data_IF_003578407797
#
_entry.id   IF_003578407797
#
_cell.length_a   1.000
_cell.length_b   1.000
_cell.length_c   1.000
_cell.angle_alpha   90.00
_cell.angle_beta   90.00
_cell.angle_gamma   90.00
#
_symmetry.space_group_name_H-M   'P 1'
#
loop_
_entity.id
_entity.type
_entity.pdbx_description
1 polymer ?
#
# COMPACT_ATOMS: atom_id res chain seq x y z
N UNK A 1 8.68 -3.89 -38.55
CA UNK A 1 9.46 -3.32 -37.73
C UNK A 1 8.31 -2.43 -37.18
N UNK A 2 8.60 -2.51 -35.46
CA UNK A 2 7.69 -1.81 -34.70
C UNK A 2 8.68 -0.67 -34.17
N UNK A 3 8.34 0.68 -35.06
CA UNK A 3 8.70 1.80 -34.49
C UNK A 3 8.61 2.49 -33.13
N UNK A 4 9.93 2.10 -32.28
CA UNK A 4 9.99 2.56 -30.89
C UNK A 4 9.27 4.34 -30.75
N UNK A 5 9.72 4.95 -31.82
CA UNK A 5 9.11 6.32 -31.68
C UNK A 5 7.77 6.38 -31.83
N UNK A 6 6.87 5.43 -32.68
CA UNK A 6 5.69 5.65 -32.91
C UNK A 6 5.02 5.03 -31.25
N UNK A 7 5.08 4.28 -29.95
CA UNK A 7 5.26 3.99 -29.21
C UNK A 7 5.06 4.97 -28.39
N UNK A 8 6.08 6.02 -28.26
CA UNK A 8 6.15 7.15 -27.59
C UNK A 8 5.34 7.68 -27.88
N UNK A 9 5.17 8.20 -28.90
CA UNK A 9 3.73 9.30 -29.50
C UNK A 9 2.66 8.99 -28.83
N UNK A 10 2.86 7.79 -29.06
CA UNK A 10 1.01 7.38 -28.58
C UNK A 10 1.05 7.40 -27.39
N UNK A 11 1.85 7.53 -26.16
CA UNK A 11 1.73 7.45 -24.65
C UNK A 11 1.70 9.35 -24.31
N UNK A 12 2.34 9.87 -25.26
CA UNK A 12 1.95 11.36 -24.95
C UNK A 12 0.84 11.59 -25.29
N UNK A 13 0.59 11.29 -26.63
CA UNK A 13 -1.25 11.37 -26.75
C UNK A 13 -2.59 10.72 -26.28
N UNK A 14 -2.13 9.54 -25.76
CA UNK A 14 -2.99 9.10 -24.28
C UNK A 14 -2.95 9.72 -23.23
N UNK A 15 -2.11 10.54 -23.03
CA UNK A 15 -1.56 11.29 -21.61
C UNK A 15 -2.01 12.57 -21.68
N UNK A 16 -2.29 13.18 -23.29
CA UNK A 16 -2.69 14.72 -23.08
C UNK A 16 -4.46 14.43 -23.37
N UNK A 17 -4.63 13.02 -23.84
CA UNK A 17 -6.23 12.84 -23.91
C UNK A 17 -6.79 12.38 -22.32
N UNK A 18 -6.10 11.99 -21.04
CA UNK A 18 -6.24 11.86 -19.99
C UNK A 18 -6.27 13.01 -19.27
N UNK A 19 -5.17 14.16 -19.50
CA UNK A 19 -5.30 15.50 -18.78
C UNK A 19 -6.80 16.34 -19.28
N UNK A 20 -7.23 16.13 -20.43
CA UNK A 20 -8.29 17.02 -21.13
C UNK A 20 -9.40 16.19 -20.49
N UNK A 21 -9.70 14.75 -20.46
CA UNK A 21 -11.01 13.81 -19.96
C UNK A 21 -11.19 14.77 -18.21
N UNK A 22 -9.78 14.47 -17.96
CA UNK A 22 -9.92 14.67 -16.33
C UNK A 22 -10.08 15.81 -15.56
N UNK A 23 -9.79 17.23 -16.85
CA UNK A 23 -10.29 18.54 -16.12
C UNK A 23 -12.09 18.60 -16.62
N UNK A 24 -12.01 17.81 -17.95
CA UNK A 24 -14.13 17.80 -18.38
C UNK A 24 -14.50 17.10 -17.27
N UNK A 25 -14.40 15.68 -16.23
CA UNK A 25 -15.00 15.39 -15.46
C UNK A 25 -15.16 16.29 -14.26
N UNK A 26 -14.09 16.82 -13.84
CA UNK A 26 -13.98 17.92 -12.78
C UNK A 26 -15.27 18.90 -12.68
N UNK A 27 -15.67 18.92 -13.94
CA UNK A 27 -16.98 20.13 -13.97
C UNK A 27 -18.08 19.55 -14.65
N UNK A 28 -18.29 18.20 -14.33
CA UNK A 28 -19.53 17.12 -14.56
C UNK A 28 -19.97 17.06 -13.22
N UNK A 29 -21.53 15.91 -13.41
CA UNK A 29 -21.85 15.66 -12.30
C UNK A 29 -21.19 14.79 -10.91
N UNK A 30 -22.01 14.22 -10.34
CA UNK A 30 -21.03 13.55 -8.79
C UNK A 30 -20.81 12.66 -9.31
N UNK A 31 -21.25 11.76 -10.56
CA UNK A 31 -20.73 10.35 -11.15
C UNK A 31 -19.40 10.32 -11.36
N UNK A 32 -19.32 11.44 -12.45
CA UNK A 32 -18.11 11.66 -13.28
C UNK A 32 -17.21 12.29 -12.36
N UNK A 33 -17.32 12.92 -11.08
CA UNK A 33 -16.22 13.15 -10.03
C UNK A 33 -15.41 11.79 -9.85
N UNK A 34 -16.01 10.32 -9.24
CA UNK A 34 -15.71 9.49 -8.93
C UNK A 34 -14.71 8.79 -10.45
N UNK A 35 -15.06 9.00 -11.20
CA UNK A 35 -14.41 8.37 -12.98
C UNK A 35 -13.21 9.54 -12.62
N UNK A 36 -13.23 10.93 -12.33
CA UNK A 36 -12.31 11.96 -12.52
C UNK A 36 -10.95 11.34 -11.81
N UNK A 37 -11.35 10.71 -10.24
CA UNK A 37 -10.43 10.06 -9.50
C UNK A 37 -10.06 9.01 -9.91
N UNK A 38 -10.06 8.28 -10.83
CA UNK A 38 -9.76 7.31 -11.42
C UNK A 38 -9.08 7.57 -12.70
N UNK A 39 -9.12 8.22 -13.74
CA UNK A 39 -8.40 9.00 -14.78
C UNK A 39 -7.38 9.63 -14.29
N UNK A 40 -7.11 10.66 -12.77
CA UNK A 40 -6.11 11.42 -12.21
C UNK A 40 -4.49 10.42 -11.89
N UNK A 41 -5.40 8.53 -11.61
CA UNK A 41 -4.23 8.03 -11.05
C UNK A 41 -3.72 7.21 -12.49
N UNK A 42 -4.44 7.13 -13.65
CA UNK A 42 -4.21 6.83 -14.75
C UNK A 42 -3.04 7.57 -15.44
N UNK A 43 -3.67 9.43 -14.92
CA UNK A 43 -2.99 10.35 -15.42
C UNK A 43 -0.96 10.22 -15.01
N UNK A 44 -1.30 9.76 -13.34
CA UNK A 44 0.15 9.59 -12.58
C UNK A 44 0.53 8.29 -13.13
N UNK A 45 0.40 7.28 -13.47
CA UNK A 45 1.01 6.05 -13.83
C UNK A 45 1.49 6.57 -15.51
N UNK A 46 0.65 6.86 -16.63
CA UNK A 46 1.33 7.58 -17.82
C UNK A 46 2.08 8.10 -17.43
N UNK A 47 1.97 9.49 -16.61
CA UNK A 47 3.44 10.60 -16.22
C UNK A 47 4.65 9.59 -15.94
N UNK A 48 4.52 8.79 -15.16
CA UNK A 48 5.74 7.59 -14.62
C UNK A 48 6.50 6.64 -16.09
N UNK A 49 5.32 6.42 -16.73
CA UNK A 49 5.74 6.14 -17.92
C UNK A 49 6.56 6.77 -18.88
N UNK A 50 6.19 7.71 -18.80
CA UNK A 50 6.62 8.56 -20.03
C UNK A 50 7.86 9.58 -19.21
N UNK A 51 8.24 9.62 -17.89
CA UNK A 51 9.28 10.27 -17.92
C UNK A 51 10.52 8.85 -17.78
N UNK A 52 10.37 7.77 -17.80
CA UNK A 52 11.14 6.67 -17.80
C UNK A 52 11.16 6.33 -19.35
N UNK A 53 10.52 6.52 -20.21
CA UNK A 53 10.76 6.15 -21.87
C UNK A 53 11.12 7.44 -22.29
N UNK A 54 10.98 8.90 -22.20
CA UNK A 54 11.63 10.14 -22.82
C UNK A 54 12.79 10.65 -22.51
N UNK A 55 12.18 11.16 -20.71
CA UNK A 55 13.38 12.02 -19.76
C UNK A 55 14.92 11.02 -19.94
N UNK A 56 14.61 9.38 -19.67
CA UNK A 56 15.65 8.49 -19.62
C UNK A 56 16.25 8.05 -20.82
N UNK A 57 17.39 8.38 -21.63
CA UNK A 57 18.10 8.05 -22.66
C UNK A 57 18.67 6.80 -21.91
N UNK A 58 18.81 6.33 -20.92
CA UNK A 58 19.81 5.44 -20.67
C UNK A 58 18.44 4.06 -20.49
N UNK A 59 17.21 4.33 -20.46
CA UNK A 59 16.63 3.46 -20.23
C UNK A 59 16.49 2.21 -21.21
N UNK A 60 16.39 0.89 -20.65
CA UNK A 60 16.43 -0.03 -21.05
C UNK A 60 15.39 -0.51 -23.14
N UNK A 61 14.70 0.42 -22.53
CA UNK A 61 13.12 0.58 -23.81
C UNK A 61 14.35 1.53 -25.16
N UNK A 62 14.95 2.09 -24.79
CA UNK A 62 15.58 3.29 -25.77
C UNK A 62 17.06 2.89 -26.03
N UNK A 63 17.38 2.08 -25.50
CA UNK A 63 19.07 1.37 -26.15
C UNK A 63 17.84 -0.17 -27.47
N UNK A 64 18.49 0.29 -28.59
CA UNK A 64 17.76 -0.16 -29.83
C UNK A 64 18.62 -1.61 -29.46
N UNK A 65 18.53 -2.58 -28.70
CA UNK A 65 18.71 -3.58 -28.00
C UNK A 65 17.49 -4.61 -28.33
N UNK A 66 17.25 -5.95 -28.44
CA UNK A 66 16.25 -7.02 -29.08
C UNK A 66 15.28 -6.64 -27.49
N UNK A 67 15.69 -6.79 -26.15
CA UNK A 67 15.11 -6.38 -24.92
C UNK A 67 14.17 -5.35 -24.73
N UNK A 68 14.71 -4.42 -25.54
CA UNK A 68 14.34 -2.78 -25.29
C UNK A 68 13.11 -2.95 -26.71
N UNK A 69 13.36 -3.77 -27.58
CA UNK A 69 11.93 -4.08 -29.10
C UNK A 69 11.33 -5.01 -27.90
N UNK A 70 11.26 -5.92 -27.49
CA UNK A 70 10.53 -7.20 -26.77
C UNK A 70 9.64 -5.94 -25.56
N UNK A 71 10.05 -5.33 -25.07
CA UNK A 71 9.67 -4.57 -23.80
C UNK A 71 8.26 -3.27 -24.24
N UNK A 72 9.05 -2.94 -25.45
CA UNK A 72 7.92 -1.79 -26.26
C UNK A 72 6.65 -2.88 -26.89
N UNK A 73 7.06 -3.79 -27.13
CA UNK A 73 5.70 -4.55 -27.51
C UNK A 73 5.19 -5.01 -26.67
N UNK A 74 5.27 -5.74 -25.50
CA UNK A 74 4.80 -5.57 -23.96
C UNK A 74 3.61 -4.96 -23.56
N UNK A 75 4.25 -3.31 -23.55
CA UNK A 75 3.99 -2.11 -22.87
C UNK A 75 2.28 -1.96 -23.77
N UNK A 76 2.94 -1.97 -25.23
CA UNK A 76 1.92 -1.02 -26.00
C UNK A 76 0.50 -1.75 -25.67
N UNK A 77 0.37 -3.24 -25.76
CA UNK A 77 -1.27 -3.35 -25.27
C UNK A 77 -2.13 -2.72 -24.27
N UNK A 78 -1.40 -2.57 -23.18
CA UNK A 78 -1.82 -1.87 -22.02
C UNK A 78 -1.92 -0.51 -22.34
N UNK A 79 -1.58 0.33 -22.99
CA UNK A 79 -1.34 1.31 -23.35
C UNK A 79 -1.97 1.46 -24.39
N UNK A 80 -2.85 0.62 -25.05
CA UNK A 80 -3.86 0.75 -26.17
C UNK A 80 -5.08 0.42 -25.21
N UNK A 81 -4.81 -0.07 -24.02
CA UNK A 81 -6.05 -0.69 -22.94
C UNK A 81 -6.28 0.97 -22.51
N UNK A 82 -5.75 1.22 -21.99
CA UNK A 82 -5.44 2.51 -21.73
C UNK A 82 -6.86 3.69 -22.82
N UNK A 83 -5.69 3.55 -23.27
CA UNK A 83 -6.63 4.67 -24.49
C UNK A 83 -7.94 4.32 -25.13
N UNK A 84 -8.44 2.70 -24.80
CA UNK A 84 -9.62 2.84 -25.33
C UNK A 84 -10.64 2.61 -24.05
N UNK A 85 -10.04 2.95 -22.81
CA UNK A 85 -10.98 2.92 -21.73
C UNK A 85 -11.42 4.69 -21.66
N UNK A 86 -10.42 5.80 -22.30
CA UNK A 86 -10.38 6.61 -22.14
C UNK A 86 -11.48 7.33 -23.15
N UNK A 87 -11.61 6.52 -24.40
CA UNK A 87 -12.07 6.67 -25.43
C UNK A 87 -13.65 6.27 -25.25
N UNK A 88 -13.99 5.35 -24.38
CA UNK A 88 -15.18 5.37 -23.75
C UNK A 88 -15.63 6.35 -23.03
N UNK A 89 -15.05 6.56 -22.06
CA UNK A 89 -15.39 7.41 -21.01
C UNK A 89 -15.35 9.15 -21.85
N UNK A 90 -15.03 9.30 -22.77
CA UNK A 90 -14.96 10.91 -23.80
C UNK A 90 -15.84 10.27 -24.52
N UNK A 91 -16.79 9.69 -25.19
CA UNK A 91 -18.06 9.34 -25.57
C UNK A 91 -19.16 9.72 -24.86
N UNK A 92 -18.80 9.04 -23.43
CA UNK A 92 -19.95 8.98 -22.62
C UNK A 92 -20.05 10.12 -21.93
N UNK A 93 -19.04 11.24 -22.07
CA UNK A 93 -19.35 12.61 -21.60
C UNK A 93 -19.64 13.48 -22.78
N UNK A 94 -19.52 13.17 -23.74
CA UNK A 94 -20.09 13.62 -24.77
C UNK A 94 -21.69 13.72 -24.64
N UNK A 95 -22.01 12.31 -24.93
CA UNK A 95 -23.44 11.84 -24.42
C UNK A 95 -23.96 13.09 -23.18
N UNK A 96 -23.70 13.00 -22.57
CA UNK A 96 -23.98 14.07 -21.21
C UNK A 96 -23.63 15.40 -21.08
N UNK A 97 -22.93 15.65 -22.13
CA UNK A 97 -22.77 17.23 -22.52
C UNK A 97 -23.61 17.64 -23.13
N UNK A 98 -24.32 17.11 -24.82
CA UNK A 98 -25.74 17.12 -25.70
C UNK A 98 -26.50 17.57 -24.57
N UNK A 99 -26.34 16.21 -24.03
CA UNK A 99 -27.96 16.56 -22.86
C UNK A 99 -27.96 17.64 -22.01
N UNK A 100 -26.81 18.29 -21.40
CA UNK A 100 -26.70 19.56 -20.35
C UNK A 100 -27.51 20.65 -21.26
N UNK A 101 -26.90 21.16 -22.93
CA UNK A 101 -26.72 22.01 -23.42
C UNK A 101 -28.24 21.89 -24.44
N UNK A 102 -28.57 21.19 -24.87
CA UNK A 102 -29.81 20.82 -25.23
C UNK A 102 -30.85 21.31 -24.67
N UNK A 103 -32.24 21.62 -24.97
CA UNK A 103 -33.52 21.40 -24.15
C UNK A 103 -33.88 19.88 -23.99
N UNK A 104 -33.20 19.00 -23.77
CA UNK A 104 -33.57 17.53 -23.87
C UNK A 104 -34.32 17.75 -22.75
N UNK A 105 -35.25 17.06 -23.31
CA UNK A 105 -36.86 16.05 -22.82
C UNK A 105 -36.93 15.57 -21.22
N UNK A 106 -37.32 16.02 -20.20
CA UNK A 106 -37.07 15.46 -18.79
C UNK A 106 -37.12 13.78 -18.91
N UNK A 107 -37.86 13.09 -20.29
CA UNK A 107 -37.66 11.58 -20.47
C UNK A 107 -35.63 11.20 -20.44
N UNK A 108 -35.30 11.94 -21.15
CA UNK A 108 -34.16 11.96 -21.85
C UNK A 108 -32.95 11.94 -19.91
N UNK A 109 -33.08 13.27 -19.57
CA UNK A 109 -32.97 13.00 -18.17
C UNK A 109 -33.19 12.11 -16.67
N UNK A 110 -34.18 11.66 -17.33
CA UNK A 110 -34.85 10.45 -16.50
C UNK A 110 -34.21 9.06 -16.92
N UNK A 111 -34.09 8.46 -18.16
CA UNK A 111 -33.43 7.42 -18.90
C UNK A 111 -31.69 7.40 -18.64
N UNK A 112 -30.90 8.86 -18.64
CA UNK A 112 -29.89 8.89 -17.87
C UNK A 112 -29.89 8.65 -16.54
N UNK A 113 -30.62 9.01 -15.86
CA UNK A 113 -30.51 8.46 -14.52
C UNK A 113 -30.28 7.05 -14.45
N UNK A 114 -30.71 6.25 -14.92
CA UNK A 114 -30.64 4.82 -14.58
C UNK A 114 -29.81 3.93 -15.55
N UNK A 115 -29.82 4.54 -17.00
CA UNK A 115 -28.86 3.71 -17.37
C UNK A 115 -27.25 4.61 -17.79
N UNK A 116 -27.26 5.42 -18.08
CA UNK A 116 -26.41 6.55 -18.18
C UNK A 116 -25.19 6.37 -16.42
N UNK A 117 -25.85 6.00 -15.48
CA UNK A 117 -25.31 5.72 -14.16
C UNK A 117 -24.53 4.49 -14.36
N UNK A 118 -25.25 3.29 -14.33
CA UNK A 118 -24.57 2.23 -15.29
C UNK A 118 -23.74 2.09 -16.06
N UNK A 119 -23.70 2.89 -16.92
CA UNK A 119 -22.49 2.98 -18.02
C UNK A 119 -21.39 3.83 -17.27
N UNK A 120 -21.33 4.57 -16.48
CA UNK A 120 -20.02 5.24 -16.24
C UNK A 120 -19.88 4.31 -15.19
N UNK A 121 -20.57 3.51 -13.98
CA UNK A 121 -20.22 2.39 -13.40
C UNK A 121 -19.04 1.36 -14.26
N UNK A 122 -19.54 1.30 -15.23
CA UNK A 122 -18.88 0.15 -16.49
C UNK A 122 -17.37 0.76 -17.54
N UNK A 123 -17.48 2.12 -17.22
CA UNK A 123 -16.48 3.07 -17.78
C UNK A 123 -15.50 3.17 -16.86
N UNK A 124 -15.93 3.02 -15.26
CA UNK A 124 -15.22 2.94 -14.19
C UNK A 124 -14.50 1.85 -13.79
N UNK A 125 -15.21 0.67 -14.04
CA UNK A 125 -14.43 -0.19 -13.68
C UNK A 125 -13.12 -0.98 -14.93
N UNK A 126 -13.61 -0.75 -16.37
CA UNK A 126 -12.59 -0.24 -17.09
C UNK A 126 -11.31 0.60 -17.02
N UNK A 127 -11.55 1.45 -16.33
CA UNK A 127 -10.47 2.81 -16.23
C UNK A 127 -9.40 1.60 -15.12
N UNK A 128 -10.20 1.73 -13.83
CA UNK A 128 -9.38 0.73 -12.69
C UNK A 128 -8.82 0.35 -13.28
N UNK A 129 -9.61 -0.95 -14.29
CA UNK A 129 -8.54 -2.33 -14.39
C UNK A 129 -7.55 -2.04 -15.32
N UNK A 130 -7.82 -1.25 -16.13
CA UNK A 130 -6.42 -0.43 -17.03
C UNK A 130 -5.58 0.10 -16.28
N UNK A 131 -5.57 0.85 -15.26
CA UNK A 131 -4.61 1.25 -14.36
C UNK A 131 -3.81 0.22 -13.91
N UNK A 132 -4.80 -0.84 -12.82
CA UNK A 132 -4.45 -1.52 -12.16
C UNK A 132 -3.27 -1.99 -13.21
N UNK A 133 -3.99 -3.02 -14.26
CA UNK A 133 -2.76 -3.62 -14.95
C UNK A 133 -1.56 -3.18 -15.57
N UNK A 134 -1.38 -2.12 -16.21
CA UNK A 134 -0.90 -1.20 -16.13
C UNK A 134 0.42 -0.77 -15.26
N UNK A 135 0.09 -0.47 -13.74
CA UNK A 135 0.82 -0.45 -12.76
C UNK A 135 1.20 -1.95 -12.66
N UNK A 136 0.70 -2.74 -12.21
CA UNK A 136 1.09 -4.24 -12.59
C UNK A 136 2.51 -4.24 -13.19
N UNK A 137 2.20 -4.15 -14.26
CA UNK A 137 3.24 -4.32 -15.61
C UNK A 137 4.72 -3.47 -14.76
N UNK A 138 4.38 -2.34 -14.74
CA UNK A 138 5.88 -1.51 -14.44
C UNK A 138 6.09 -1.93 -13.08
N UNK A 139 5.58 -2.37 -11.67
CA UNK A 139 5.87 -2.85 -10.76
C UNK A 139 6.88 -4.58 -11.60
N UNK A 140 6.53 -5.00 -12.23
CA UNK A 140 6.89 -6.11 -12.39
C UNK A 140 8.24 -5.75 -13.13
N UNK A 141 8.49 -4.69 -14.28
CA UNK A 141 9.80 -4.27 -14.88
C UNK A 141 10.59 -3.72 -13.78
N UNK A 142 10.21 -3.20 -12.63
CA UNK A 142 11.08 -2.78 -11.82
C UNK A 142 11.80 -3.80 -10.65
N UNK A 143 11.18 -4.59 -10.69
CA UNK A 143 11.25 -6.36 -10.21
C UNK A 143 12.43 -6.62 -11.26
N UNK A 144 12.68 -6.69 -12.51
CA UNK A 144 12.99 -7.20 -13.36
C UNK A 144 14.51 -6.12 -13.34
N UNK A 145 14.41 -4.82 -13.37
CA UNK A 145 15.76 -4.32 -12.84
C UNK A 145 16.27 -4.40 -11.93
N UNK A 146 15.72 -4.53 -10.38
CA UNK A 146 16.45 -4.94 -9.21
C UNK A 146 16.89 -6.49 -9.32
N UNK A 147 16.60 -6.76 -9.68
CA UNK A 147 17.12 -8.60 -10.22
C UNK A 147 18.77 -8.45 -11.15
N UNK A 148 18.61 -7.80 -12.08
CA UNK A 148 19.54 -7.04 -12.26
C UNK A 148 21.06 -6.64 -11.61
N UNK A 149 19.82 -5.54 -11.14
CA UNK A 149 21.34 -4.45 -10.11
C UNK A 149 22.03 -5.76 -9.36
N UNK A 150 21.01 -7.04 -8.55
CA UNK A 150 21.67 -7.44 -7.61
C UNK A 150 23.05 -8.72 -8.28
N UNK A 151 22.44 -9.07 -9.76
CA UNK A 151 23.42 -9.81 -10.27
C UNK A 151 24.31 -9.14 -10.83
N UNK A 152 24.66 -7.82 -10.75
CA UNK A 152 25.82 -7.16 -11.30
C UNK A 152 26.58 -6.59 -10.24
N UNK A 153 25.43 -6.73 -9.01
CA UNK A 153 26.67 -6.29 -7.30
C UNK A 153 27.43 -7.87 -6.83
N UNK A 154 26.51 -8.59 -7.34
CA UNK A 154 27.47 -10.39 -7.11
C UNK A 154 28.74 -10.36 -7.53
N UNK A 155 28.15 -9.94 -8.97
CA UNK A 155 30.07 -9.64 -9.74
C UNK A 155 30.66 -8.78 -9.19
N UNK A 156 30.49 -7.65 -8.87
CA UNK A 156 31.42 -7.25 -7.90
C UNK A 156 32.09 -7.07 -6.79
N UNK A 157 30.93 -7.97 -6.67
CA UNK A 157 31.61 -8.52 -4.85
C UNK A 157 32.62 -9.52 -5.61
N UNK A 158 32.33 -10.57 -6.55
CA UNK A 158 33.54 -11.70 -6.89
C UNK A 158 34.47 -11.39 -7.28
N UNK A 159 34.41 -9.75 -8.25
CA UNK A 159 35.41 -9.32 -9.06
C UNK A 159 36.46 -8.70 -7.61
N UNK A 160 35.37 -8.07 -6.61
CA UNK A 160 36.77 -7.74 -5.58
C UNK A 160 37.38 -8.46 -4.54
N UNK A 161 36.49 -9.95 -4.15
CA UNK A 161 37.02 -10.78 -3.60
C UNK A 161 38.41 -11.65 -4.38
N UNK A 162 38.40 -11.87 -5.87
CA UNK A 162 38.83 -12.47 -6.63
C UNK A 162 40.72 -11.41 -6.44
N UNK A 163 40.33 -9.93 -6.91
CA UNK A 163 41.47 -9.01 -6.59
C UNK A 163 42.06 -9.15 -4.73
N UNK A 164 41.39 -9.59 -3.86
CA UNK A 164 42.39 -9.56 -2.35
C UNK A 164 42.78 -11.17 -2.13
N UNK A 165 42.20 -11.78 -3.30
CA UNK A 165 43.14 -12.85 -2.90
C UNK A 165 44.59 -13.11 -4.07
N UNK A 166 44.76 -11.87 -4.31
CA UNK A 166 46.56 -12.01 -5.27
C UNK A 166 47.35 -11.63 -4.09
N UNK A 167 48.02 -12.62 -3.40
CA UNK A 167 48.39 -13.03 -2.54
C UNK A 167 49.98 -12.56 -2.79
N UNK A 168 50.53 -11.65 -2.31
CA UNK A 168 52.10 -10.97 -2.40
C UNK A 168 52.75 -12.35 -2.09
N UNK A 169 52.81 -13.24 -2.87
CA UNK A 169 53.98 -14.88 -2.63
C UNK A 169 55.13 -14.55 -3.20
N UNK A 170 55.51 -13.50 -4.06
CA UNK A 170 57.03 -13.00 -4.14
C UNK A 170 57.48 -12.92 -2.82
N UNK A 171 58.99 -14.10 -2.69
CA UNK A 171 59.57 -13.54 -2.04
C UNK A 171 60.44 -12.28 -2.51
N UNK A 172 61.38 -11.08 -1.80
CA UNK A 172 61.63 -10.38 -1.71
C UNK A 172 62.93 -10.38 -2.09
N UNK A 173 63.19 -10.29 -3.39
CA UNK A 173 64.55 -9.94 -4.46
C UNK A 173 64.55 -8.34 -4.45
N UNK A 174 65.64 -8.30 -3.09
CA UNK A 174 65.78 -6.43 -3.12
C UNK A 174 66.68 -6.07 -4.07
N UNK A 175 65.45 -5.21 -4.81
CA UNK A 175 65.67 -4.23 -6.21
C UNK A 175 64.90 -2.87 -5.69
N UNK A 176 66.18 -2.37 -5.77
CA UNK A 176 66.30 -0.76 -5.53
C UNK A 176 64.72 -0.37 -5.97
N UNK A 177 63.93 0.64 -5.28
CA UNK A 177 63.09 1.70 -5.13
C UNK A 177 63.02 2.55 -6.68
N UNK A 178 62.04 1.97 -7.66
CA UNK A 178 61.81 3.64 -8.05
C UNK A 178 60.26 3.26 -8.85
N UNK A 179 59.49 4.25 -7.70
CA UNK A 179 58.23 4.73 -8.64
C UNK A 179 57.04 3.75 -9.25
N UNK A 180 56.29 2.97 -8.07
CA UNK A 180 55.13 2.47 -8.43
C UNK A 180 53.74 3.04 -7.96
N UNK A 181 53.27 3.65 -8.31
CA UNK A 181 51.82 3.97 -8.02
C UNK A 181 50.99 2.67 -7.40
N UNK A 182 50.87 2.85 -5.95
CA UNK A 182 49.95 1.51 -5.54
C UNK A 182 48.31 2.03 -5.92
N UNK A 183 47.63 1.07 -6.96
CA UNK A 183 46.20 0.85 -7.21
C UNK A 183 45.42 0.45 -6.07
N UNK A 184 46.07 -0.10 -4.68
CA UNK A 184 45.28 -0.16 -3.38
C UNK A 184 45.12 1.03 -2.86
N UNK A 185 46.20 2.19 -3.01
CA UNK A 185 45.88 3.47 -2.09
C UNK A 185 44.49 4.57 -2.93
N UNK A 186 44.20 3.89 -4.29
CA UNK A 186 43.08 4.15 -5.10
C UNK A 186 41.86 3.86 -4.75
N UNK A 187 42.09 2.66 -4.17
CA UNK A 187 40.33 1.94 -3.98
C UNK A 187 40.35 2.40 -2.25
N UNK A 188 40.98 3.14 -1.60
CA UNK A 188 41.09 3.36 -0.10
C UNK A 188 40.27 4.27 -0.30
N UNK A 189 40.98 5.25 -0.90
CA UNK A 189 40.64 6.70 -1.57
C UNK A 189 38.78 6.86 -2.25
N UNK A 190 38.51 5.88 -2.81
CA UNK A 190 37.70 5.23 -3.65
C UNK A 190 36.56 5.21 -2.39
N UNK A 191 36.71 4.58 -1.49
CA UNK A 191 35.61 4.05 -0.57
C UNK A 191 35.68 5.24 0.74
N UNK A 192 36.66 5.85 0.66
CA UNK A 192 36.50 7.43 1.56
C UNK A 192 35.57 7.89 0.48
N UNK A 193 36.11 8.72 -0.59
CA UNK A 193 35.08 9.50 -1.42
C UNK A 193 33.65 9.26 -1.57
N UNK A 194 33.53 8.07 -1.55
CA UNK A 194 31.95 7.33 -1.39
C UNK A 194 31.65 7.36 0.08
N UNK A 195 32.09 7.12 0.59
CA UNK A 195 31.75 7.64 2.25
C UNK A 195 31.15 8.96 2.62
N UNK A 196 32.43 10.34 2.20
CA UNK A 196 32.14 11.44 1.88
C UNK A 196 31.23 12.26 1.30
N UNK A 197 30.91 11.18 -0.13
CA UNK A 197 29.58 11.71 -0.70
C UNK A 197 28.42 11.34 -0.18
N UNK A 198 28.36 10.36 0.40
CA UNK A 198 27.05 10.02 0.75
C UNK A 198 26.85 10.76 2.46
N UNK A 199 27.48 11.31 3.13
CA UNK A 199 27.74 12.23 4.35
C UNK A 199 26.65 13.70 3.79
N UNK A 200 27.82 13.89 2.68
CA UNK A 200 27.28 15.52 2.12
C UNK A 200 25.85 15.26 1.73
N UNK A 201 25.65 14.29 0.70
CA UNK A 201 23.78 14.05 0.39
C UNK A 201 23.12 13.90 1.42
N UNK A 202 23.29 13.33 2.66
CA UNK A 202 22.64 13.32 3.98
C UNK A 202 22.26 14.47 4.39
N UNK A 203 23.57 15.23 4.64
CA UNK A 203 23.42 16.91 5.07
C UNK A 203 22.96 17.16 4.06
N UNK A 204 22.97 17.37 2.88
CA UNK A 204 22.01 18.36 1.89
C UNK A 204 20.55 17.95 2.16
N UNK A 205 20.24 16.74 2.10
CA UNK A 205 18.99 16.00 2.19
C UNK A 205 17.99 16.94 3.74
N UNK A 206 18.84 16.77 4.86
CA UNK A 206 18.61 17.47 5.85
C UNK A 206 18.44 18.84 5.42
N UNK A 207 19.32 19.35 4.84
CA UNK A 207 19.39 21.07 4.92
C UNK A 207 18.40 21.48 4.13
N UNK A 208 17.33 20.65 3.26
CA UNK A 208 16.21 20.85 2.08
C UNK A 208 15.42 20.91 2.67
N UNK A 209 15.54 19.71 3.79
CA UNK A 209 14.07 19.42 4.64
C UNK A 209 13.89 20.76 5.53
N UNK A 210 15.20 20.72 6.43
CA UNK A 210 14.97 22.20 7.24
C UNK A 210 14.87 23.36 6.63
N UNK A 211 15.33 23.75 5.24
CA UNK A 211 14.77 25.43 4.43
C UNK A 211 12.87 25.30 4.64
N UNK A 212 12.83 25.69 5.74
CA UNK A 212 11.43 26.33 6.46
C UNK A 212 11.09 27.58 5.30
N UNK A 213 9.64 26.68 4.74
CA UNK A 213 8.58 27.86 4.17
C UNK A 213 8.77 29.10 5.15
N UNK A 214 8.79 30.80 4.26
CA UNK A 214 8.84 31.98 5.01
C UNK A 214 7.14 31.93 6.25
N UNK A 215 7.72 32.08 7.21
CA UNK A 215 5.93 31.88 7.89
C UNK A 215 5.51 33.29 7.12
N UNK A 216 5.04 33.62 6.93
CA UNK A 216 4.35 35.09 6.22
C UNK A 216 3.47 35.20 7.46
N UNK A 217 3.98 36.27 8.00
CA UNK A 217 3.19 37.43 8.80
C UNK A 217 1.60 37.73 8.54
N UNK A 218 0.55 37.47 9.20
CA UNK A 218 -0.10 38.44 9.57
C UNK A 218 -1.50 38.15 7.95
N UNK A 219 -1.81 37.49 7.82
CA UNK A 219 -3.94 37.86 7.38
C UNK A 219 -4.82 37.38 8.32
N UNK A 220 -5.63 38.83 8.32
CA UNK A 220 -6.53 38.50 9.34
C UNK A 220 -7.51 37.28 9.97
N UNK A 221 -8.05 36.79 10.61
CA UNK A 221 -8.74 35.81 11.00
C UNK A 221 -10.07 35.82 9.82
N UNK A 222 -10.39 34.89 9.05
CA UNK A 222 -11.50 34.77 8.42
C UNK A 222 -12.32 33.51 9.29
N UNK A 223 -13.49 34.16 9.29
CA UNK A 223 -14.75 33.06 10.08
C UNK A 223 -14.23 31.82 10.05
N UNK A 224 -14.67 30.63 10.99
CA UNK A 224 -15.06 29.55 11.33
C UNK A 224 -15.82 28.57 10.19
N UNK A 225 -15.03 28.28 9.46
CA UNK A 225 -15.80 27.22 8.01
C UNK A 225 -16.63 26.69 9.33
N UNK A 226 -17.87 26.34 8.76
CA UNK A 226 -18.77 25.29 9.53
C UNK A 226 -18.82 24.03 8.79
N UNK A 227 -18.00 22.75 9.38
CA UNK A 227 -17.80 21.37 9.47
C UNK A 227 -18.89 20.45 8.85
N UNK A 228 -19.23 20.63 7.33
CA UNK A 228 -20.30 20.14 7.31
C UNK A 228 -19.91 18.63 7.35
N UNK A 229 -20.82 17.64 8.28
CA UNK A 229 -20.44 16.29 7.90
C UNK A 229 -20.62 15.22 6.75
N UNK A 230 -19.79 15.48 5.83
CA UNK A 230 -19.68 14.45 4.96
C UNK A 230 -19.68 13.38 5.48
N UNK A 231 -20.04 12.32 6.09
CA UNK A 231 -20.13 11.48 6.38
C UNK A 231 -21.62 10.40 5.37
N UNK A 232 -21.64 9.36 4.81
CA UNK A 232 -22.94 9.26 4.51
C UNK A 232 -23.36 8.45 5.40
N UNK A 233 -24.97 9.35 5.79
CA UNK A 233 -25.76 9.09 6.87
C UNK A 233 -25.86 7.66 6.70
N UNK A 234 -26.83 7.28 7.73
CA UNK A 234 -27.37 5.72 7.90
C UNK A 234 -28.53 5.45 6.86
N UNK A 235 -28.11 4.58 6.14
CA UNK A 235 -28.85 3.86 4.70
C UNK A 235 -29.49 3.09 5.09
N UNK A 236 -30.65 3.01 6.04
CA UNK A 236 -31.24 1.69 6.49
C UNK A 236 -31.70 0.28 5.21
N UNK A 237 -31.34 0.82 3.78
CA UNK A 237 -31.59 -0.11 3.32
C UNK A 237 -30.20 -0.65 2.93
N UNK A 238 -29.07 -0.02 3.01
CA UNK A 238 -28.03 -0.37 2.86
C UNK A 238 -27.51 -1.29 4.12
N UNK A 239 -27.90 -1.25 5.21
CA UNK A 239 -27.60 -1.83 5.89
C UNK A 239 -28.50 -2.81 6.40
N UNK A 240 -29.80 -2.83 5.57
CA UNK A 240 -30.56 -4.19 5.55
C UNK A 240 -30.05 -5.20 4.61
N UNK A 241 -29.07 -4.60 3.84
CA UNK A 241 -28.72 -5.57 2.41
C UNK A 241 -27.56 -6.11 2.73
N UNK A 242 -26.51 -5.47 3.70
CA UNK A 242 -25.32 -5.81 4.27
C UNK A 242 -25.98 -6.97 5.45
N UNK A 243 -26.73 -6.48 6.05
CA UNK A 243 -27.16 -7.72 7.16
C UNK A 243 -27.69 -9.07 6.86
N UNK A 244 -28.35 -9.00 5.27
CA UNK A 244 -28.77 -10.48 4.53
C UNK A 244 -27.73 -10.91 3.69
N UNK A 245 -27.29 -10.52 3.24
CA UNK A 245 -25.29 -10.27 2.19
C UNK A 245 -24.59 -11.50 3.81
N UNK A 246 -24.13 -10.51 4.57
CA UNK A 246 -23.87 -11.81 5.97
C UNK A 246 -24.86 -13.11 6.67
N UNK A 247 -25.78 -12.92 6.60
CA UNK A 247 -26.67 -13.86 6.93
C UNK A 247 -26.54 -15.27 5.72
N UNK A 248 -26.30 -14.92 4.68
CA UNK A 248 -26.11 -16.18 3.72
C UNK A 248 -25.13 -16.61 3.45
N UNK A 249 -23.86 -15.75 4.06
CA UNK A 249 -22.79 -16.22 4.27
C UNK A 249 -22.56 -17.34 5.37
N UNK A 250 -22.93 -16.85 6.35
CA UNK A 250 -22.96 -17.95 7.49
C UNK A 250 -23.99 -19.03 6.72
N UNK A 251 -24.89 -19.19 6.38
CA UNK A 251 -25.89 -20.38 5.86
C UNK A 251 -25.14 -20.93 4.87
N UNK A 252 -24.34 -20.46 4.19
CA UNK A 252 -23.45 -21.26 3.31
C UNK A 252 -22.01 -22.05 3.69
N UNK A 253 -21.45 -21.24 4.81
CA UNK A 253 -20.63 -21.67 6.03
C UNK A 253 -21.03 -23.26 6.21
N UNK A 254 -22.56 -22.78 6.91
CA UNK A 254 -23.15 -24.49 7.59
C UNK A 254 -23.72 -25.80 6.73
N UNK A 255 -23.73 -25.25 5.50
CA UNK A 255 -23.94 -26.47 4.63
C UNK A 255 -23.18 -26.93 4.25
N UNK A 256 -21.78 -25.83 4.49
CA UNK A 256 -20.36 -26.76 4.11
C UNK A 256 -20.12 -28.06 4.78
N UNK A 257 -20.30 -27.64 6.27
CA UNK A 257 -20.05 -28.41 7.11
C UNK A 257 -21.34 -29.91 7.55
N UNK A 258 -22.25 -29.80 7.12
CA UNK A 258 -23.03 -30.53 7.24
C UNK A 258 -23.33 -31.88 6.46
N UNK A 259 -22.24 -31.91 5.41
CA UNK A 259 -21.76 -32.62 4.15
C UNK A 259 -20.45 -33.51 4.10
N UNK A 260 -19.86 -33.64 5.24
CA UNK A 260 -18.66 -34.16 5.34
C UNK A 260 -18.14 -35.37 6.57
N UNK A 261 -19.41 -35.49 6.78
CA UNK A 261 -19.59 -36.81 7.88
C UNK A 261 -20.44 -37.92 6.67
N UNK A 262 -18.97 -38.63 6.00
CA UNK A 262 -19.50 -39.98 4.77
C UNK A 262 -17.98 -41.03 4.79
N UNK A 263 -18.18 -41.91 6.07
CA UNK A 263 -17.44 -43.15 6.12
C UNK A 263 -15.80 -42.96 5.87
N UNK A 264 -15.38 -43.20 6.70
CA UNK A 264 -14.04 -44.42 6.52
C UNK A 264 -13.32 -44.61 7.28
N UNK A 265 -13.23 -46.36 7.85
CA UNK A 265 -13.40 -46.77 9.26
C UNK A 265 -11.84 -46.96 8.66
N UNK A 266 -10.89 -46.71 10.73
CA UNK A 266 -9.76 -47.41 10.73
C UNK A 266 -8.97 -46.90 11.45
N UNK A 267 -8.37 -47.14 12.40
CA UNK A 267 -7.27 -47.12 13.19
C UNK A 267 -7.36 -45.84 14.50
N UNK A 268 -7.01 -46.26 15.72
CA UNK A 268 -6.17 -45.93 17.22
C UNK A 268 -6.92 -44.18 17.25
N UNK A 269 -7.76 -44.32 18.08
CA UNK A 269 -8.55 -43.68 18.87
C UNK A 269 -7.28 -43.07 20.07
N UNK A 270 -6.27 -42.23 20.15
CA UNK A 270 -5.81 -41.45 21.16
C UNK A 270 -6.68 -40.42 21.68
N UNK A 271 -7.72 -40.85 22.41
CA UNK A 271 -8.62 -39.81 23.12
C UNK A 271 -7.74 -39.15 23.92
N UNK A 272 -8.00 -37.72 22.83
CA UNK A 272 -7.91 -36.57 23.39
C UNK A 272 -9.62 -35.99 23.81
N UNK A 273 -9.61 -36.22 25.47
CA UNK A 273 -10.78 -35.96 26.13
C UNK A 273 -10.69 -34.38 25.91
N UNK A 274 -12.05 -33.65 25.56
CA UNK A 274 -11.99 -32.34 25.28
C UNK A 274 -12.07 -31.81 27.02
N UNK A 275 -11.25 -30.90 26.81
CA UNK A 275 -11.03 -30.99 28.28
C UNK A 275 -12.59 -29.89 29.05
N UNK A 276 -13.48 -30.41 29.36
CA UNK A 276 -14.27 -30.12 30.21
C UNK A 276 -14.20 -28.39 30.50
N UNK A 277 -14.93 -27.48 29.98
CA UNK A 277 -14.82 -25.83 30.54
C UNK A 277 -14.75 -25.75 31.74
N UNK A 278 -13.56 -25.16 31.93
CA UNK A 278 -13.31 -24.76 33.49
C UNK A 278 -14.63 -23.93 34.08
N UNK A 279 -15.34 -24.39 35.01
CA UNK A 279 -16.58 -23.75 35.90
C UNK A 279 -15.72 -22.67 36.70
N UNK A 280 -14.90 -21.57 36.12
CA UNK A 280 -14.46 -20.54 36.88
C UNK A 280 -15.15 -19.78 36.50
N UNK A 281 -15.55 -18.53 38.02
CA UNK A 281 -16.41 -17.56 38.15
C UNK A 281 -16.73 -16.91 37.37
N UNK A 282 -17.89 -16.89 36.81
CA UNK A 282 -18.48 -15.61 35.57
C UNK A 282 -17.95 -14.76 34.88
N UNK A 283 -17.38 -13.98 36.07
CA UNK A 283 -16.64 -12.63 36.26
C UNK A 283 -15.86 -12.48 35.42
N UNK A 284 -15.10 -13.22 35.19
CA UNK A 284 -13.70 -12.75 33.84
C UNK A 284 -13.71 -13.54 32.23
N UNK A 285 -13.74 -12.04 31.34
CA UNK A 285 -13.71 -12.20 30.34
C UNK A 285 -12.77 -11.76 29.85
N UNK A 286 -12.28 -12.67 28.63
CA UNK A 286 -10.96 -12.31 27.49
C UNK A 286 -11.48 -11.86 26.65
N UNK A 287 -10.59 -10.56 26.09
CA UNK A 287 -11.34 -9.97 24.60
C UNK A 287 -9.76 -9.82 23.88
N UNK A 288 -10.06 -9.77 22.57
CA UNK A 288 -8.62 -9.57 21.99
C UNK A 288 -9.31 -8.73 20.76
N UNK A 289 -8.02 -7.37 20.73
CA UNK A 289 -8.49 -6.09 19.83
C UNK A 289 -7.04 -5.99 19.34
N UNK A 290 -7.09 -5.89 17.55
CA UNK A 290 -6.06 -5.37 17.04
C UNK A 290 -6.16 -3.86 16.95
N UNK A 291 -4.81 -3.04 17.53
CA UNK A 291 -4.83 -1.56 17.37
C UNK A 291 -3.65 -1.60 15.80
N UNK A 292 -4.04 -0.59 14.91
CA UNK A 292 -3.77 0.33 14.31
C UNK A 292 -3.12 1.72 14.58
N UNK A 293 -1.90 1.85 14.38
CA UNK A 293 -1.45 3.16 14.60
C UNK A 293 -0.91 3.35 13.02
N UNK A 294 -1.05 4.53 12.61
CA UNK A 294 -0.96 5.44 11.41
C UNK A 294 0.24 6.28 11.90
N UNK A 295 1.19 6.57 11.81
CA UNK A 295 2.01 7.85 11.66
C UNK A 295 2.13 8.30 10.67
N UNK A 296 1.92 10.25 10.85
CA UNK A 296 2.39 10.68 9.76
C UNK A 296 3.73 11.35 10.26
N UNK A 297 4.22 11.62 9.21
CA UNK A 297 5.56 12.90 9.74
C UNK A 297 4.78 13.93 9.96
N UNK A 298 4.06 14.78 9.54
CA UNK A 298 3.51 15.89 9.66
C UNK A 298 1.59 16.19 10.13
N UNK A 299 1.53 16.12 11.31
CA UNK A 299 0.27 15.53 12.26
C UNK A 299 -0.32 14.82 12.50
N UNK A 300 0.76 13.73 13.45
CA UNK A 300 0.56 13.00 14.73
C UNK A 300 0.25 11.60 14.30
N UNK A 301 -0.41 11.26 15.31
CA UNK A 301 -0.79 9.48 14.74
C UNK A 301 -1.93 9.32 14.98
N UNK A 302 -2.65 8.80 14.06
CA UNK A 302 -4.49 8.25 14.28
C UNK A 302 -4.21 6.75 14.60
N UNK A 303 -4.83 6.65 15.35
CA UNK A 303 -5.12 5.32 16.04
C UNK A 303 -6.39 4.90 15.66
N UNK A 304 -6.98 3.50 15.37
CA UNK A 304 -7.83 2.74 14.89
C UNK A 304 -7.67 1.33 16.07
N UNK A 305 -9.04 0.82 16.12
CA UNK A 305 -8.59 -0.19 16.89
C UNK A 305 -10.02 -1.35 16.17
N UNK A 306 -9.99 -2.25 16.20
CA UNK A 306 -10.97 -3.44 16.06
C UNK A 306 -11.47 -4.44 17.11
N UNK A 307 -12.18 -5.14 17.58
CA UNK A 307 -12.38 -5.86 18.04
C UNK A 307 -12.40 -7.86 17.55
N UNK A 308 -11.62 -8.32 17.87
CA UNK A 308 -11.27 -9.81 17.08
C UNK A 308 -12.26 -10.85 17.89
N UNK A 309 -13.19 -11.61 17.10
CA UNK A 309 -14.22 -12.36 17.77
C UNK A 309 -13.15 -13.24 17.48
N UNK A 310 -12.87 -14.56 19.26
CA UNK A 310 -12.24 -15.33 19.20
C UNK A 310 -13.18 -16.37 20.44
N UNK A 311 -12.45 -17.71 20.48
CA UNK A 311 -13.10 -18.34 21.95
C UNK A 311 -12.39 -18.29 22.99
N UNK A 312 -13.07 -18.26 23.82
CA UNK A 312 -12.00 -18.47 25.42
C UNK A 312 -10.94 -18.78 25.82
N UNK A 313 -10.90 -19.92 25.47
CA UNK A 313 -10.07 -20.62 25.27
C UNK A 313 -8.91 -20.55 24.54
N UNK A 314 -9.12 -20.12 22.86
CA UNK A 314 -8.14 -19.43 22.39
C UNK A 314 -7.43 -18.26 22.89
N UNK A 315 -8.14 -17.03 23.57
CA UNK A 315 -7.61 -16.52 23.77
C UNK A 315 -6.82 -16.72 25.08
N UNK A 316 -6.72 -17.55 26.14
CA UNK A 316 -5.97 -17.71 27.31
C UNK A 316 -4.61 -18.13 26.52
N UNK A 317 -4.76 -19.31 25.79
CA UNK A 317 -3.20 -19.77 24.92
C UNK A 317 -2.95 -18.58 23.95
N UNK A 318 -3.33 -17.58 23.18
CA UNK A 318 -2.64 -16.65 22.72
C UNK A 318 -2.30 -15.63 23.92
N UNK A 319 -2.67 -15.62 24.81
CA UNK A 319 -2.57 -14.74 26.28
C UNK A 319 -1.34 -15.43 26.90
N UNK A 320 -1.10 -16.54 26.87
CA UNK A 320 0.70 -17.33 27.14
C UNK A 320 1.49 -17.11 26.18
N UNK A 321 1.03 -17.29 25.12
CA UNK A 321 1.89 -17.25 23.92
C UNK A 321 2.40 -16.19 23.73
N UNK A 322 1.53 -14.58 24.21
CA UNK A 322 2.15 -13.20 23.36
C UNK A 322 2.81 -13.45 25.07
N UNK A 323 2.65 -13.90 26.45
CA UNK A 323 3.92 -13.57 27.25
C UNK A 323 4.70 -13.84 27.54
N UNK A 324 5.29 -15.11 26.78
CA UNK A 324 6.01 -15.78 26.39
C UNK A 324 7.12 -15.33 25.83
N UNK A 325 6.88 -14.63 24.32
CA UNK A 325 7.51 -13.87 23.18
C UNK A 325 7.38 -12.56 23.74
N UNK A 326 7.21 -12.34 24.80
CA UNK A 326 7.22 -10.90 25.37
C UNK A 326 8.21 -11.01 26.77
N UNK A 327 8.40 -12.53 26.81
CA UNK A 327 9.92 -12.46 28.21
C UNK A 327 10.82 -11.88 27.51
N UNK A 328 11.26 -12.90 26.46
CA UNK A 328 12.44 -12.29 25.64
C UNK A 328 12.99 -11.46 24.90
N UNK A 329 12.26 -10.20 24.60
CA UNK A 329 12.35 -8.90 24.08
C UNK A 329 11.68 -8.16 25.92
N UNK A 330 12.57 -7.05 25.70
CA UNK A 330 11.74 -6.26 26.68
C UNK A 330 11.09 -4.88 26.47
N UNK A 331 10.28 -5.23 25.72
CA UNK A 331 9.17 -4.51 25.16
C UNK A 331 8.10 -4.42 26.18
N UNK A 332 8.32 -3.88 27.49
CA UNK A 332 7.28 -3.68 28.07
C UNK A 332 5.50 -2.97 27.62
N UNK A 333 4.96 -3.50 26.91
CA UNK A 333 3.92 -2.63 26.04
C UNK A 333 2.68 -2.73 27.09
N UNK A 334 2.89 -2.96 28.50
CA UNK A 334 2.06 -1.69 29.35
C UNK A 334 2.04 -0.27 29.75
N UNK A 335 3.23 -0.08 28.77
CA UNK A 335 3.21 1.65 29.01
C UNK A 335 3.05 1.99 27.05
N UNK A 336 2.88 1.02 26.39
CA UNK A 336 2.45 1.48 25.43
C UNK A 336 1.17 2.39 24.80
N UNK A 337 1.30 3.54 23.79
CA UNK A 337 0.33 4.63 24.15
C UNK A 337 -0.89 3.71 23.43
N UNK A 338 -1.05 3.01 22.59
CA UNK A 338 -2.17 2.50 21.79
C UNK A 338 -2.86 1.69 23.05
N UNK A 339 -2.03 0.78 23.52
CA UNK A 339 -2.68 -0.03 24.86
C UNK A 339 -3.61 1.14 25.76
N UNK A 340 -2.83 1.93 26.03
CA UNK A 340 -2.85 3.15 27.32
C UNK A 340 -4.59 3.80 26.77
N UNK A 341 -4.52 3.89 25.21
CA UNK A 341 -5.92 4.46 24.53
C UNK A 341 -7.04 3.84 24.87
N UNK A 342 -7.02 2.21 24.11
CA UNK A 342 -7.56 1.40 24.60
C UNK A 342 -8.50 1.04 25.50
N UNK A 343 -7.47 0.91 26.92
CA UNK A 343 -7.99 1.15 28.12
C UNK A 343 -8.73 2.18 28.58
N UNK A 344 -8.23 3.15 28.05
CA UNK A 344 -9.37 4.15 28.37
C UNK A 344 -10.24 4.66 28.11
N UNK A 345 -10.56 3.84 26.55
CA UNK A 345 -11.81 4.21 25.98
C UNK A 345 -12.50 2.64 26.50
N UNK A 346 -12.13 1.76 26.67
CA UNK A 346 -13.12 1.09 27.40
C UNK A 346 -13.59 1.11 29.16
N UNK A 347 -12.25 1.91 29.64
CA UNK A 347 -13.34 2.16 30.88
C UNK A 347 -14.30 3.35 30.88
N UNK A 348 -14.01 3.90 29.67
CA UNK A 348 -15.49 5.96 29.47
C UNK A 348 -15.80 4.76 29.06
N UNK A 349 -16.37 3.95 28.21
CA UNK A 349 -17.96 3.37 27.39
C UNK A 349 -18.23 2.25 28.32
N UNK A 350 -17.17 1.56 29.60
CA UNK A 350 -18.29 0.42 30.36
C UNK A 350 -17.32 0.90 31.72
N UNK A 351 -18.13 1.91 32.36
CA UNK A 351 -17.00 2.24 34.20
C UNK A 351 -17.68 0.75 34.96
N UNK A 352 -18.37 0.12 34.93
CA UNK A 352 -18.87 -1.18 35.46
C UNK A 352 -17.85 -2.39 35.47
N UNK A 353 -17.09 -2.27 34.53
CA UNK A 353 -15.76 -3.46 34.70
C UNK A 353 -14.36 -2.58 34.49
N UNK A 354 -13.66 -3.25 35.64
CA UNK A 354 -12.22 -2.99 35.33
C UNK A 354 -11.73 -3.88 34.46
N UNK A 355 -10.85 -3.51 33.11
CA UNK A 355 -10.12 -3.78 32.30
C UNK A 355 -8.36 -3.65 32.69
N UNK A 356 -8.22 -5.12 32.54
CA UNK A 356 -6.66 -4.97 32.44
C UNK A 356 -5.87 -5.28 31.66
N UNK A 357 -4.85 -5.45 31.27
CA UNK A 357 -3.74 -5.31 30.00
C UNK A 357 -3.21 -7.10 30.23
N UNK A 358 -3.29 -7.99 29.59
CA UNK A 358 -2.67 -8.91 29.70
C UNK A 358 -1.27 -9.43 29.16
N UNK A 359 -1.63 -9.01 28.03
CA UNK A 359 -0.36 -9.47 26.96
C UNK A 359 -0.55 -8.66 25.79
N UNK A 360 0.24 -8.43 24.83
CA UNK A 360 0.18 -7.92 23.30
C UNK A 360 1.39 -8.50 22.44
N UNK A 361 1.30 -8.56 21.47
CA UNK A 361 2.54 -8.40 20.69
C UNK A 361 1.94 -7.83 19.01
N UNK A 362 3.06 -7.64 18.60
CA UNK A 362 3.30 -6.68 17.30
C UNK A 362 2.99 -7.51 16.15
N UNK A 363 2.57 -7.45 15.25
CA UNK A 363 1.63 -8.03 14.48
C UNK A 363 2.27 -7.78 12.93
N UNK A 364 2.21 -6.33 12.74
CA UNK A 364 2.72 -5.45 11.42
C UNK A 364 3.68 -4.32 11.63
N UNK A 365 4.76 -4.01 11.04
CA UNK A 365 5.44 -2.84 11.03
C UNK A 365 5.92 -2.54 9.85
N UNK A 366 5.41 -1.15 9.50
CA UNK A 366 5.65 -1.05 7.98
C UNK A 366 5.96 0.50 7.94
N UNK A 367 7.30 1.17 7.22
CA UNK A 367 7.44 2.23 6.94
C UNK A 367 6.85 2.56 5.20
N UNK A 368 6.22 3.23 4.75
CA UNK A 368 5.81 3.65 3.72
C UNK A 368 7.35 3.40 3.03
N UNK A 369 7.00 3.43 1.22
CA UNK A 369 8.27 3.50 0.37
C UNK A 369 8.87 5.04 0.56
N UNK A 370 7.85 6.22 0.81
CA UNK A 370 7.96 7.42 1.10
C UNK A 370 8.97 7.70 2.35
N UNK A 371 9.01 7.22 3.51
CA UNK A 371 9.25 7.05 4.78
C UNK A 371 8.43 8.37 5.44
N UNK A 372 7.72 8.93 5.37
CA UNK A 372 6.51 9.65 5.34
C UNK A 372 5.59 9.33 6.51
N UNK A 373 5.17 7.87 6.56
CA UNK A 373 4.21 7.50 7.15
C UNK A 373 4.63 6.00 7.98
N UNK A 374 4.48 5.44 8.81
CA UNK A 374 4.49 4.40 9.63
C UNK A 374 3.19 3.75 10.07
N UNK A 375 2.62 2.39 9.51
CA UNK A 375 2.28 1.52 10.10
C UNK A 375 2.34 0.69 10.85
N UNK A 376 2.23 0.48 12.18
CA UNK A 376 2.14 -0.70 12.99
C UNK A 376 0.69 -1.07 13.84
N UNK A 377 0.65 -2.35 13.47
CA UNK A 377 -0.60 -2.88 13.66
C UNK A 377 0.14 -3.80 15.41
N UNK A 378 -0.51 -3.92 16.56
CA UNK A 378 -0.56 -4.40 17.77
C UNK A 378 -1.58 -5.34 17.45
N UNK A 379 -1.47 -6.45 18.31
CA UNK A 379 -2.48 -7.29 18.69
C UNK A 379 -2.59 -7.63 20.30
N UNK A 380 -3.72 -6.47 20.98
CA UNK A 380 -3.71 -6.53 22.42
C UNK A 380 -4.86 -7.84 23.22
N UNK A 381 -4.56 -7.92 23.99
CA UNK A 381 -5.21 -9.43 24.91
C UNK A 381 -6.12 -8.45 26.44
N UNK A 382 -7.20 -8.04 26.78
CA UNK A 382 -7.89 -7.54 27.82
C UNK A 382 -8.53 -8.59 28.26
N UNK A 383 -8.38 -8.08 30.13
CA UNK A 383 -9.05 -9.36 31.27
C UNK A 383 -10.01 -7.70 31.14
N UNK A 384 -11.36 -8.45 31.52
CA UNK A 384 -12.72 -7.94 31.40
C UNK A 384 -13.14 -8.40 32.67
N UNK A 385 -12.67 -7.63 34.08
CA UNK A 385 -13.84 -8.28 35.28
C UNK A 385 -15.26 -7.22 35.97
N UNK A 386 -15.62 -7.76 36.31
CA UNK A 386 -17.05 -6.97 37.11
C UNK A 386 -15.99 -6.46 38.27
N UNK A 387 -16.14 -5.33 38.68
CA UNK A 387 -15.53 -4.28 39.98
C UNK A 387 -16.70 -4.78 41.02
#
# INVERSE_FOLDING_TARGET
>A
MVDPVGSILNIVHVLNSAYTLYKACQGAAEEFRVASGHVHCMVIVLEGVKSDLVENPRCIINRGTDQGRCKVQRLKPFVDNCDKSLGKLKALLGKYNTLKNDRSNGWDKFMWSKSGKSEVAGVQADLMMSTTILNAFLAKEHLDILGRMELVLEQLVEMLNKSGNHGTTDKPKARKETGASSTLGRCILAGLFISRLKSRLRSKKAALLNKTVPRSRGVAATKAAVTVKTGPGPNKRRDTLLGAYANSIVEKQTKVNSNADGSLSGETAIGLTRPKPPTGNATEQIECWRIGSVSLAIGGSVIRSVRLQRGQAQLREMAGLFREASSGNNADYSRDKRVKYILKARKKNNPQYEWLFVAARRERHEISGSGMTTYEQLVVILLRRKR
#
